data_IF_050107966894
#
_entry.id   IF_050107966894
#
_cell.length_a   1.000
_cell.length_b   1.000
_cell.length_c   1.000
_cell.angle_alpha   90.00
_cell.angle_beta   90.00
_cell.angle_gamma   90.00
#
_symmetry.space_group_name_H-M   'P 1'
#
loop_
_entity.id
_entity.type
_entity.pdbx_description
1 polymer ?
#
# COMPACT_ATOMS: atom_id res chain seq x y z
N UNK A 1 54.03 16.67 -8.48
CA UNK A 1 54.87 16.13 -8.99
C UNK A 1 53.94 15.83 -10.31
N UNK A 2 54.23 16.01 -11.51
CA UNK A 2 54.24 15.24 -12.48
C UNK A 2 53.15 15.18 -13.98
N UNK A 3 52.07 15.98 -13.88
CA UNK A 3 50.86 15.97 -15.33
C UNK A 3 51.36 16.31 -16.04
N UNK A 4 52.21 17.67 -15.90
CA UNK A 4 52.89 18.39 -16.97
C UNK A 4 54.05 18.14 -18.27
N UNK A 5 54.80 17.22 -16.54
CA UNK A 5 56.09 16.86 -17.36
C UNK A 5 56.68 15.29 -16.76
N UNK A 6 56.30 14.29 -17.91
CA UNK A 6 56.38 12.71 -17.79
C UNK A 6 57.07 12.17 -17.70
N UNK A 7 58.01 12.35 -16.60
CA UNK A 7 58.95 11.78 -16.24
C UNK A 7 59.59 10.03 -15.88
N UNK A 8 58.73 9.95 -15.10
CA UNK A 8 58.82 8.18 -14.81
C UNK A 8 57.58 7.63 -15.38
N UNK A 9 57.85 6.37 -15.62
CA UNK A 9 56.23 5.21 -16.03
C UNK A 9 55.13 5.49 -15.06
N UNK A 10 55.18 5.85 -13.94
CA UNK A 10 53.88 5.82 -12.92
C UNK A 10 53.58 7.49 -13.02
N UNK A 11 54.21 8.22 -13.37
CA UNK A 11 53.63 9.67 -13.74
C UNK A 11 52.81 9.72 -15.02
N UNK A 12 53.55 8.61 -16.26
CA UNK A 12 52.96 8.69 -17.47
C UNK A 12 51.44 7.64 -17.05
N UNK A 13 51.58 6.79 -16.50
CA UNK A 13 50.00 6.22 -16.23
C UNK A 13 49.01 7.05 -15.52
N UNK A 14 49.48 7.85 -14.25
CA UNK A 14 48.72 8.56 -13.71
C UNK A 14 47.92 9.43 -14.56
N UNK A 15 48.41 9.94 -15.60
CA UNK A 15 48.51 11.70 -16.30
C UNK A 15 47.32 10.80 -17.73
N UNK A 16 47.84 9.31 -18.11
CA UNK A 16 46.60 8.69 -18.55
C UNK A 16 45.82 7.99 -18.44
N UNK A 17 45.84 7.67 -17.43
CA UNK A 17 44.57 7.82 -16.37
C UNK A 17 43.51 8.58 -16.65
N UNK A 18 44.03 9.78 -15.50
CA UNK A 18 43.19 11.50 -16.00
C UNK A 18 43.23 11.98 -17.35
N UNK A 19 43.88 11.37 -18.32
CA UNK A 19 43.29 11.89 -19.34
C UNK A 19 42.40 10.84 -19.91
N UNK A 20 42.60 9.86 -20.17
CA UNK A 20 41.23 8.83 -20.55
C UNK A 20 39.91 8.82 -19.47
N UNK A 21 40.15 9.30 -18.35
CA UNK A 21 38.56 9.91 -17.33
C UNK A 21 37.98 11.09 -18.14
N UNK A 22 38.93 11.74 -18.53
CA UNK A 22 38.51 13.26 -19.65
C UNK A 22 38.05 12.81 -20.69
N UNK A 23 38.16 11.82 -21.18
CA UNK A 23 38.01 11.42 -22.46
C UNK A 23 36.57 10.97 -22.65
N UNK A 24 36.62 9.94 -21.52
CA UNK A 24 35.09 9.31 -21.12
C UNK A 24 34.07 10.37 -20.33
N UNK A 25 34.68 11.42 -19.72
CA UNK A 25 33.38 12.10 -19.49
C UNK A 25 33.28 13.27 -20.72
N UNK A 26 34.17 13.52 -21.98
CA UNK A 26 33.63 14.22 -22.90
C UNK A 26 32.72 13.55 -23.59
N UNK A 27 32.61 11.86 -24.02
CA UNK A 27 32.33 11.31 -24.60
C UNK A 27 30.56 11.10 -23.97
N UNK A 28 30.72 10.79 -22.69
CA UNK A 28 29.11 10.87 -22.01
C UNK A 28 28.72 12.08 -22.17
N UNK A 29 29.37 13.36 -21.98
CA UNK A 29 28.22 14.50 -22.10
C UNK A 29 27.88 14.80 -23.76
N UNK A 30 28.55 14.42 -24.66
CA UNK A 30 28.35 14.54 -25.97
C UNK A 30 26.99 13.41 -25.82
N UNK A 31 26.32 11.93 -25.37
CA UNK A 31 25.99 11.91 -25.72
C UNK A 31 24.64 11.87 -24.29
N UNK A 32 25.22 12.27 -23.78
CA UNK A 32 23.60 12.81 -23.00
C UNK A 32 23.51 14.22 -23.69
N UNK A 33 24.08 15.35 -23.60
CA UNK A 33 23.76 16.92 -24.09
C UNK A 33 23.18 16.81 -25.45
N UNK A 34 22.92 15.69 -26.45
CA UNK A 34 21.56 15.61 -27.30
C UNK A 34 20.42 14.90 -27.05
N UNK A 35 20.41 13.86 -26.55
CA UNK A 35 19.40 13.29 -25.86
C UNK A 35 18.12 14.04 -24.72
N UNK A 36 19.22 14.47 -23.83
CA UNK A 36 18.32 14.64 -22.58
C UNK A 36 17.66 15.94 -22.55
N UNK A 37 18.46 16.88 -23.80
CA UNK A 37 18.01 18.15 -24.10
C UNK A 37 16.63 18.13 -24.89
N UNK A 38 16.48 16.79 -25.52
CA UNK A 38 14.91 16.60 -26.44
C UNK A 38 14.30 15.77 -25.79
N UNK A 39 14.63 15.06 -24.18
CA UNK A 39 13.62 14.01 -23.24
C UNK A 39 13.25 15.69 -22.51
N UNK A 40 14.17 16.54 -22.04
CA UNK A 40 13.59 17.62 -21.67
C UNK A 40 12.41 18.83 -21.74
N UNK A 41 12.62 18.78 -23.23
CA UNK A 41 12.12 19.90 -24.01
C UNK A 41 10.46 19.37 -24.39
N UNK A 42 10.55 17.86 -24.35
CA UNK A 42 9.06 17.49 -24.64
C UNK A 42 8.55 16.80 -23.28
N UNK A 43 9.24 17.17 -22.27
CA UNK A 43 8.34 17.29 -20.88
C UNK A 43 8.00 18.64 -20.76
N UNK A 44 6.67 19.30 -20.73
CA UNK A 44 6.21 20.11 -20.27
C UNK A 44 6.35 20.83 -18.71
N UNK A 45 7.15 20.32 -18.34
CA UNK A 45 7.99 21.27 -16.79
C UNK A 45 8.10 21.77 -16.84
N UNK A 46 8.92 22.84 -17.78
CA UNK A 46 9.66 24.16 -17.55
C UNK A 46 8.70 25.08 -16.99
N UNK A 47 7.41 25.35 -17.78
CA UNK A 47 6.98 26.41 -17.28
C UNK A 47 6.40 25.76 -15.81
N UNK A 48 5.68 24.68 -16.05
CA UNK A 48 5.58 24.44 -14.66
C UNK A 48 6.24 23.69 -13.71
N UNK A 49 7.55 24.67 -13.33
CA UNK A 49 8.62 24.75 -12.38
C UNK A 49 8.57 26.21 -11.57
N UNK A 50 9.14 26.10 -10.00
CA UNK A 50 9.44 27.57 -9.26
C UNK A 50 10.28 28.39 -10.12
N UNK A 51 10.52 29.44 -10.35
CA UNK A 51 11.53 30.05 -10.99
C UNK A 51 13.27 30.01 -10.25
N UNK A 52 13.45 29.51 -8.83
CA UNK A 52 14.46 28.84 -8.18
C UNK A 52 15.09 27.77 -8.99
N UNK A 53 14.15 27.06 -9.66
CA UNK A 53 14.58 25.68 -10.04
C UNK A 53 14.96 25.60 -11.96
N UNK A 54 14.11 26.49 -12.54
CA UNK A 54 14.75 26.77 -13.99
C UNK A 54 16.42 27.53 -13.99
N UNK A 55 17.14 27.44 -13.06
CA UNK A 55 19.16 27.57 -13.46
C UNK A 55 18.91 26.07 -13.36
N UNK A 56 18.83 25.29 -13.03
CA UNK A 56 19.09 23.82 -13.20
C UNK A 56 18.94 23.43 -13.89
N UNK A 57 17.70 23.72 -14.74
CA UNK A 57 17.50 23.00 -15.94
C UNK A 57 17.69 23.11 -16.86
N UNK A 58 17.78 25.12 -17.07
CA UNK A 58 18.64 25.72 -17.91
C UNK A 58 20.27 25.16 -17.77
N UNK A 59 20.80 24.80 -16.77
CA UNK A 59 22.47 24.61 -16.75
C UNK A 59 22.29 22.69 -17.26
N UNK A 60 21.04 22.01 -16.94
CA UNK A 60 21.01 20.70 -17.84
C UNK A 60 20.50 20.48 -19.42
N UNK A 61 19.61 22.07 -20.12
CA UNK A 61 20.12 21.85 -21.42
C UNK A 61 21.21 22.69 -21.87
N UNK A 62 22.03 23.27 -21.24
CA UNK A 62 23.10 23.63 -22.13
C UNK A 62 24.45 23.94 -20.83
N UNK A 63 25.36 22.24 -20.67
CA UNK A 63 26.06 22.38 -19.72
C UNK A 63 27.33 23.30 -20.37
N UNK A 64 27.31 24.78 -19.69
CA UNK A 64 28.61 25.47 -20.28
C UNK A 64 29.86 25.32 -19.42
N UNK A 65 30.12 24.34 -19.05
CA UNK A 65 31.85 24.15 -18.41
C UNK A 65 32.25 22.88 -17.75
N UNK A 66 33.47 23.04 -18.53
CA UNK A 66 34.38 21.62 -17.81
C UNK A 66 34.08 21.12 -16.08
N UNK A 67 33.58 20.45 -15.40
CA UNK A 67 33.08 20.26 -14.14
C UNK A 67 31.58 19.82 -13.62
N UNK A 68 30.76 20.96 -14.21
CA UNK A 68 29.46 20.74 -14.25
C UNK A 68 28.99 18.94 -14.65
N UNK A 69 29.79 18.24 -15.41
CA UNK A 69 29.44 16.78 -15.81
C UNK A 69 29.50 15.88 -13.91
N UNK A 70 30.23 16.37 -13.27
CA UNK A 70 30.31 16.04 -12.11
C UNK A 70 28.60 16.18 -11.14
N UNK A 71 28.34 17.59 -11.24
CA UNK A 71 27.15 17.77 -10.77
C UNK A 71 25.82 17.48 -11.50
N UNK A 72 25.66 17.54 -12.53
CA UNK A 72 25.05 16.80 -13.57
C UNK A 72 24.83 15.21 -13.71
N UNK A 73 25.86 14.57 -12.86
CA UNK A 73 26.68 12.87 -13.27
C UNK A 73 26.22 12.97 -11.59
N UNK A 74 25.89 13.73 -10.59
CA UNK A 74 25.50 13.44 -9.48
C UNK A 74 23.76 13.61 -9.39
N UNK A 75 23.42 14.45 -10.47
CA UNK A 75 21.66 15.08 -10.12
C UNK A 75 21.05 13.76 -11.01
N UNK A 76 21.72 13.31 -12.10
CA UNK A 76 21.85 11.98 -12.90
C UNK A 76 21.67 10.65 -11.73
N UNK A 77 22.66 10.76 -11.03
CA UNK A 77 22.72 9.37 -10.41
C UNK A 77 22.07 9.51 -9.52
N UNK A 78 21.38 10.92 -8.46
CA UNK A 78 20.97 10.66 -7.58
C UNK A 78 19.23 10.14 -8.42
N UNK A 79 18.95 10.90 -9.47
CA UNK A 79 17.58 10.42 -10.29
C UNK A 79 17.83 8.98 -10.54
N UNK A 80 18.72 8.44 -11.11
CA UNK A 80 19.00 6.55 -10.92
C UNK A 80 19.48 5.87 -9.84
N UNK A 81 19.99 6.44 -8.59
CA UNK A 81 19.71 6.48 -7.30
C UNK A 81 18.50 6.78 -6.68
N UNK A 82 17.33 6.30 -6.87
CA UNK A 82 16.00 5.97 -6.68
C UNK A 82 16.16 4.88 -5.10
N UNK A 83 17.47 4.09 -4.83
CA UNK A 83 17.36 3.25 -4.16
C UNK A 83 18.51 3.94 -2.22
N UNK A 84 19.00 4.88 -2.73
CA UNK A 84 19.61 5.61 -1.64
C UNK A 84 18.71 5.92 -0.59
N UNK A 85 17.44 6.28 -0.71
CA UNK A 85 16.83 7.08 0.12
C UNK A 85 16.71 6.91 1.50
N UNK A 86 17.01 6.53 2.15
CA UNK A 86 17.31 6.48 3.72
C UNK A 86 17.64 7.29 4.34
N UNK A 87 18.96 7.69 4.41
CA UNK A 87 19.77 8.68 5.16
C UNK A 87 19.60 10.08 5.13
N UNK A 88 19.56 10.69 3.77
CA UNK A 88 18.82 11.71 3.35
C UNK A 88 17.46 12.54 4.05
N UNK A 89 16.45 11.50 3.56
CA UNK A 89 15.51 11.83 4.06
C UNK A 89 15.07 13.10 5.16
N UNK A 90 15.42 12.91 6.19
CA UNK A 90 15.69 14.43 6.99
C UNK A 90 15.89 15.23 6.86
N UNK A 91 16.78 15.24 5.91
CA UNK A 91 17.79 16.60 5.44
C UNK A 91 16.54 17.50 4.60
N UNK A 92 16.47 16.66 3.67
CA UNK A 92 15.32 17.14 2.09
C UNK A 92 13.91 17.49 2.78
N UNK A 93 13.62 16.99 3.82
CA UNK A 93 12.66 17.34 3.91
C UNK A 93 11.78 18.20 4.10
N UNK A 94 12.06 19.57 4.76
CA UNK A 94 11.52 21.11 3.85
C UNK A 94 11.10 21.40 2.69
N UNK A 95 12.59 20.65 1.85
CA UNK A 95 12.51 20.87 0.29
C UNK A 95 11.18 20.18 0.11
N UNK A 96 11.05 18.80 0.18
CA UNK A 96 10.00 18.04 0.01
C UNK A 96 8.63 18.39 -0.04
N UNK A 97 8.55 19.16 1.54
CA UNK A 97 7.40 19.84 1.77
C UNK A 97 6.96 21.26 0.98
N UNK A 98 7.86 21.68 0.13
CA UNK A 98 7.65 23.06 -0.36
C UNK A 98 7.16 22.68 -1.52
N UNK A 99 8.07 21.61 -1.94
CA UNK A 99 7.76 21.20 -3.73
C UNK A 99 6.21 20.29 -3.56
N UNK A 100 5.77 19.55 -2.42
CA UNK A 100 4.36 18.89 -2.23
C UNK A 100 3.41 20.35 -2.36
N UNK A 101 3.64 21.09 -1.52
CA UNK A 101 3.25 22.60 -1.43
C UNK A 101 2.44 23.76 -2.68
N UNK A 102 3.77 23.21 -3.48
CA UNK A 102 3.59 23.87 -4.56
C UNK A 102 3.00 23.35 -5.59
N UNK A 103 3.17 21.72 -6.03
CA UNK A 103 2.40 21.10 -7.18
C UNK A 103 1.44 20.45 -6.60
N UNK A 104 1.20 20.55 -5.27
CA UNK A 104 -0.23 20.16 -4.67
C UNK A 104 -0.90 18.72 -5.29
N UNK A 105 0.09 18.17 -5.82
CA UNK A 105 0.19 16.49 -6.35
C UNK A 105 -0.81 15.57 -5.58
N UNK A 106 -1.06 15.63 -4.23
CA UNK A 106 -1.25 14.69 -3.59
C UNK A 106 -2.93 14.84 -3.77
N UNK A 107 -3.62 13.29 -3.76
CA UNK A 107 -4.85 12.74 -4.04
C UNK A 107 -4.86 12.43 -2.88
N UNK A 108 -6.27 12.31 -2.40
CA UNK A 108 -7.00 11.54 -1.74
C UNK A 108 -7.40 10.20 -2.51
N UNK A 109 -6.36 9.30 -1.67
CA UNK A 109 -6.25 7.82 -2.21
C UNK A 109 -7.96 7.14 -2.38
N UNK A 110 -7.52 6.24 -3.05
CA UNK A 110 -9.14 5.45 -3.90
C UNK A 110 -9.84 4.57 -2.69
N UNK A 111 -9.49 4.18 -1.76
CA UNK A 111 -9.87 3.78 -0.44
C UNK A 111 -10.54 4.88 0.07
N UNK A 112 -9.87 6.05 0.70
CA UNK A 112 -10.59 7.13 0.99
C UNK A 112 -11.57 7.59 0.48
N UNK A 113 -11.79 7.97 -0.80
CA UNK A 113 -12.28 8.32 -1.83
C UNK A 113 -13.46 7.47 -1.85
N UNK A 114 -13.54 6.45 -2.23
CA UNK A 114 -14.26 5.20 -1.91
C UNK A 114 -15.55 5.14 -0.42
N UNK A 115 -14.30 5.45 0.43
CA UNK A 115 -15.53 5.47 1.97
C UNK A 115 -16.05 7.10 1.92
N UNK A 116 -15.47 8.14 1.38
CA UNK A 116 -16.14 8.91 1.62
C UNK A 116 -17.21 9.48 0.11
N UNK A 117 -17.34 8.36 -0.35
CA UNK A 117 -18.52 8.67 -1.49
C UNK A 117 -19.55 7.75 -0.83
N UNK A 118 -19.56 6.50 -0.45
CA UNK A 118 -20.17 5.51 0.13
C UNK A 118 -21.37 6.59 1.57
N UNK A 119 -20.13 7.33 2.11
CA UNK A 119 -20.80 8.48 2.87
C UNK A 119 -21.72 9.75 2.20
N UNK A 120 -21.74 9.70 0.85
CA UNK A 120 -22.05 11.03 0.44
C UNK A 120 -21.45 12.25 0.74
N UNK A 121 -20.34 12.19 1.00
CA UNK A 121 -19.39 13.38 1.63
C UNK A 121 -18.93 14.06 0.58
N UNK A 122 -19.07 13.37 -0.72
CA UNK A 122 -17.84 13.96 -2.09
C UNK A 122 -18.87 13.34 -3.44
N UNK A 123 -18.38 14.11 -4.40
CA UNK A 123 -19.88 14.24 -5.56
C UNK A 123 -19.24 12.70 -6.75
N UNK A 124 -19.77 12.43 -7.38
CA UNK A 124 -19.62 11.17 -8.15
C UNK A 124 -18.21 11.71 -8.78
N UNK A 125 -18.29 13.44 -9.48
CA UNK A 125 -17.18 13.86 -10.81
C UNK A 125 -15.61 13.61 -9.25
N UNK A 126 -16.07 13.76 -8.42
CA UNK A 126 -14.45 13.93 -7.88
C UNK A 126 -14.33 12.31 -7.45
N UNK A 127 -15.16 11.38 -7.29
CA UNK A 127 -14.82 9.92 -7.21
C UNK A 127 -14.51 9.43 -8.32
N UNK A 128 -15.45 9.45 -10.00
CA UNK A 128 -14.91 8.78 -11.01
C UNK A 128 -13.29 9.73 -11.07
N UNK A 129 -12.90 10.95 -11.09
CA UNK A 129 -11.88 11.22 -11.44
C UNK A 129 -10.81 10.58 -10.68
N UNK A 130 -10.86 10.18 -9.18
CA UNK A 130 -9.75 9.30 -8.50
C UNK A 130 -10.22 8.35 -9.21
N UNK A 131 -10.79 7.30 -9.06
CA UNK A 131 -10.92 5.95 -9.54
C UNK A 131 -10.10 5.80 -11.50
N UNK A 132 -10.23 6.81 -12.03
CA UNK A 132 -9.35 7.33 -13.26
C UNK A 132 -8.06 7.60 -13.01
N UNK A 133 -7.75 8.47 -11.96
CA UNK A 133 -6.46 8.29 -12.22
C UNK A 133 -5.42 7.48 -10.94
N UNK A 134 -6.04 6.34 -10.65
CA UNK A 134 -5.36 5.42 -10.41
C UNK A 134 -5.34 4.08 -11.69
N UNK A 135 -6.01 4.01 -12.36
CA UNK A 135 -5.79 3.16 -13.55
C UNK A 135 -7.06 1.91 -13.12
N UNK A 136 -7.97 2.06 -12.50
CA UNK A 136 -8.92 1.22 -12.64
C UNK A 136 -9.90 1.49 -13.64
N UNK A 137 -10.62 0.36 -14.45
CA UNK A 137 -11.17 0.38 -15.41
C UNK A 137 -12.90 -0.11 -14.74
N UNK A 138 -13.57 1.07 -15.25
CA UNK A 138 -14.98 0.99 -14.42
C UNK A 138 -15.88 -0.19 -13.82
N UNK A 139 -15.52 -0.99 -14.35
CA UNK A 139 -16.06 -2.56 -13.75
C UNK A 139 -15.13 -2.64 -12.62
N UNK A 140 -14.07 -2.47 -12.54
CA UNK A 140 -13.10 -2.97 -11.07
C UNK A 140 -13.07 -1.89 -10.41
N UNK A 141 -13.82 -0.13 -10.89
CA UNK A 141 -13.73 0.55 -10.19
C UNK A 141 -14.81 -0.04 -9.37
N UNK A 142 -15.92 -0.08 -9.40
CA UNK A 142 -17.40 -0.89 -9.19
C UNK A 142 -17.23 -2.08 -8.10
N UNK A 143 -16.25 -2.87 -8.31
CA UNK A 143 -15.72 -3.76 -7.60
C UNK A 143 -15.51 -3.42 -6.80
N UNK A 144 -14.36 -2.66 -6.63
CA UNK A 144 -13.55 -2.84 -5.12
C UNK A 144 -14.39 -0.97 -4.64
N UNK A 145 -15.59 -0.41 -5.18
CA UNK A 145 -16.56 0.60 -3.87
C UNK A 145 -17.54 -0.69 -3.77
N UNK A 146 -18.08 -1.88 -3.72
CA UNK A 146 -18.47 -3.20 -3.65
C UNK A 146 -17.68 -3.99 -2.05
N UNK A 147 -16.49 -3.83 -2.75
CA UNK A 147 -15.43 -4.51 -1.61
C UNK A 147 -14.76 -3.71 -0.19
N UNK A 148 -15.07 -2.43 -0.22
CA UNK A 148 -15.02 -1.45 0.65
C UNK A 148 -16.39 -1.70 1.64
N UNK A 149 -17.65 -1.63 0.95
CA UNK A 149 -18.68 -1.70 1.79
C UNK A 149 -18.86 -3.20 3.24
N UNK A 150 -19.47 -2.42 4.31
CA UNK A 150 -19.42 -3.66 5.36
C UNK A 150 -20.10 -4.75 4.74
N UNK A 151 -19.84 -6.17 4.69
CA UNK A 151 -20.38 -6.68 4.47
C UNK A 151 -20.62 -7.73 5.87
N UNK A 152 -22.10 -8.33 5.84
CA UNK A 152 -22.48 -9.14 7.15
C UNK A 152 -21.06 -10.10 7.14
N UNK A 153 -21.31 -10.30 8.75
CA UNK A 153 -20.55 -11.36 8.74
C UNK A 153 -20.73 -13.07 8.70
N UNK A 154 -20.20 -14.03 8.70
CA UNK A 154 -20.93 -15.55 8.85
C UNK A 154 -21.76 -15.47 10.00
N UNK A 155 -21.12 -15.46 11.27
CA UNK A 155 -22.24 -15.56 12.18
C UNK A 155 -23.46 -14.61 11.99
N UNK A 156 -23.61 -13.37 11.31
CA UNK A 156 -24.66 -12.72 10.96
C UNK A 156 -25.49 -13.25 10.08
N UNK A 157 -24.98 -13.58 8.93
CA UNK A 157 -25.66 -14.46 7.90
C UNK A 157 -26.30 -15.52 8.48
N UNK A 158 -26.06 -16.38 9.41
CA UNK A 158 -26.51 -17.81 10.10
C UNK A 158 -27.34 -17.37 10.51
N UNK A 159 -27.62 -16.08 11.45
CA UNK A 159 -28.29 -15.72 12.71
C UNK A 159 -29.56 -14.78 11.45
N UNK A 160 -29.39 -14.59 10.57
CA UNK A 160 -30.47 -14.45 9.57
C UNK A 160 -31.00 -15.35 9.18
N UNK A 161 -30.30 -16.39 8.48
CA UNK A 161 -30.98 -17.39 7.99
C UNK A 161 -31.48 -18.26 8.65
N UNK A 162 -31.60 -18.45 10.40
CA UNK A 162 -32.05 -19.05 11.18
C UNK A 162 -33.58 -18.62 11.31
N UNK A 163 -33.65 -16.96 11.25
CA UNK A 163 -35.31 -16.21 10.69
C UNK A 163 -36.01 -15.80 9.49
N UNK A 164 -35.04 -16.58 8.28
CA UNK A 164 -35.70 -16.28 7.53
C UNK A 164 -35.91 -17.47 6.58
N UNK A 165 -35.21 -18.91 6.93
CA UNK A 165 -35.69 -19.97 6.40
C UNK A 165 -35.70 -20.92 7.48
N UNK A 166 -35.51 -22.25 7.58
CA UNK A 166 -35.30 -23.03 8.97
C UNK A 166 -34.25 -23.31 10.05
N UNK A 167 -34.61 -22.77 10.91
CA UNK A 167 -33.63 -22.73 11.91
C UNK A 167 -33.36 -23.80 12.42
N UNK A 168 -33.09 -24.88 12.07
CA UNK A 168 -32.37 -26.28 12.22
C UNK A 168 -31.23 -26.26 11.08
N UNK A 169 -31.69 -25.69 9.43
CA UNK A 169 -30.59 -25.92 8.62
C UNK A 169 -30.56 -24.48 7.42
N UNK A 170 -29.66 -23.63 8.55
CA UNK A 170 -28.98 -22.52 7.53
C UNK A 170 -28.32 -22.63 6.38
N UNK A 171 -28.22 -23.53 6.06
CA UNK A 171 -26.77 -23.51 5.39
C UNK A 171 -26.88 -23.12 3.48
N UNK A 172 -28.61 -23.58 3.19
CA UNK A 172 -28.64 -23.23 2.14
C UNK A 172 -28.61 -21.77 1.86
N UNK A 173 -29.62 -20.88 2.62
CA UNK A 173 -29.41 -19.35 2.73
C UNK A 173 -27.88 -19.09 3.06
N UNK A 174 -27.56 -19.36 4.14
CA UNK A 174 -25.88 -19.08 3.56
C UNK A 174 -25.03 -19.25 2.61
N UNK A 175 -25.23 -20.05 1.93
CA UNK A 175 -24.90 -20.30 0.65
C UNK A 175 -25.53 -19.40 -0.20
N UNK A 176 -26.55 -18.75 -0.11
CA UNK A 176 -27.35 -17.97 -1.38
C UNK A 176 -26.21 -16.86 -1.30
N UNK A 177 -25.88 -16.32 0.11
CA UNK A 177 -25.03 -15.02 0.28
C UNK A 177 -23.76 -15.28 0.00
N UNK A 178 -23.31 -16.23 0.71
CA UNK A 178 -21.47 -16.10 0.94
C UNK A 178 -20.79 -17.65 0.71
N UNK A 179 -19.85 -17.97 0.22
CA UNK A 179 -18.94 -19.12 -0.23
C UNK A 179 -18.23 -19.20 1.14
N UNK A 180 -19.07 -20.65 1.62
CA UNK A 180 -18.28 -20.80 2.77
C UNK A 180 -17.98 -22.64 2.31
N UNK A 181 -16.47 -22.53 2.42
CA UNK A 181 -16.46 -24.48 2.56
C UNK A 181 -17.37 -25.17 3.55
N UNK A 182 -18.24 -26.18 2.83
CA UNK A 182 -18.75 -27.23 3.78
C UNK A 182 -17.99 -27.14 5.10
N UNK A 183 -16.67 -28.17 5.21
CA UNK A 183 -15.77 -28.03 6.24
C UNK A 183 -16.30 -26.91 7.45
N UNK A 184 -15.99 -25.96 6.87
CA UNK A 184 -15.51 -24.56 7.63
C UNK A 184 -17.27 -24.62 8.44
N UNK A 185 -17.99 -24.32 7.34
CA UNK A 185 -19.53 -24.17 8.11
C UNK A 185 -20.03 -24.93 9.15
N UNK A 186 -19.73 -26.07 8.91
CA UNK A 186 -19.97 -26.99 10.46
C UNK A 186 -19.05 -26.57 11.73
N UNK A 187 -18.42 -25.57 11.60
CA UNK A 187 -17.42 -25.25 12.81
C UNK A 187 -18.37 -23.91 13.10
N UNK A 188 -18.20 -23.09 12.35
CA UNK A 188 -19.77 -21.71 12.08
C UNK A 188 -20.72 -21.60 12.82
N UNK A 189 -21.62 -22.79 12.24
CA UNK A 189 -23.05 -23.19 12.34
C UNK A 189 -22.98 -24.08 14.02
N UNK A 190 -22.17 -24.36 14.50
CA UNK A 190 -21.85 -24.89 16.08
C UNK A 190 -21.57 -24.25 17.02
N UNK A 191 -20.37 -23.19 16.66
CA UNK A 191 -20.70 -21.71 17.60
C UNK A 191 -21.43 -20.79 17.60
N UNK A 192 -21.98 -20.66 16.56
CA UNK A 192 -23.52 -19.80 17.05
C UNK A 192 -24.92 -20.36 17.38
N UNK A 193 -24.47 -21.61 17.82
CA UNK A 193 -25.60 -22.66 18.99
C UNK A 193 -25.56 -21.82 20.29
N UNK A 194 -26.95 -21.23 20.96
CA UNK A 194 -26.76 -21.31 22.14
C UNK A 194 -26.77 -22.68 23.21
N UNK A 195 -25.68 -22.52 24.12
CA UNK A 195 -25.80 -23.43 25.23
C UNK A 195 -26.11 -22.90 26.51
N UNK A 196 -26.25 -24.37 26.92
CA UNK A 196 -26.80 -24.47 28.75
C UNK A 196 -25.85 -23.41 29.00
N UNK A 197 -26.32 -22.26 30.39
CA UNK A 197 -25.35 -22.05 31.36
C UNK A 197 -25.50 -22.96 32.62
N UNK A 198 -24.60 -22.52 33.56
CA UNK A 198 -24.73 -23.52 34.76
C UNK A 198 -25.49 -23.45 35.40
N UNK A 199 -25.87 -22.19 35.66
CA UNK A 199 -27.94 -22.17 36.21
C UNK A 199 -28.51 -22.45 35.76
N UNK A 200 -28.88 -22.77 34.43
CA UNK A 200 -29.85 -23.51 33.42
C UNK A 200 -30.15 -24.60 33.88
N UNK A 201 -28.61 -25.68 33.93
CA UNK A 201 -28.21 -27.04 33.83
C UNK A 201 -28.64 -27.27 35.55
N UNK A 202 -28.37 -26.45 36.55
CA UNK A 202 -28.40 -26.66 37.60
C UNK A 202 -29.91 -26.42 38.13
N UNK A 203 -31.00 -25.75 37.18
CA UNK A 203 -31.94 -25.61 37.22
C UNK A 203 -32.87 -26.83 37.28
N UNK A 204 -32.53 -27.24 35.63
CA UNK A 204 -33.02 -28.32 35.01
C UNK A 204 -32.83 -29.42 36.11
N UNK A 205 -31.62 -30.07 36.77
CA UNK A 205 -31.72 -30.75 37.81
C UNK A 205 -32.29 -30.89 38.53
N UNK A 206 -32.72 -29.89 39.46
CA UNK A 206 -33.24 -29.45 40.85
C UNK A 206 -34.89 -29.99 40.46
N UNK A 207 -35.06 -29.47 39.14
CA UNK A 207 -36.78 -29.68 38.61
C UNK A 207 -36.73 -31.16 38.35
N UNK A 208 -35.82 -31.76 38.61
CA UNK A 208 -35.94 -33.71 38.08
C UNK A 208 -36.18 -33.52 36.20
N UNK A 209 -35.60 -32.74 35.36
CA UNK A 209 -35.75 -32.93 34.02
C UNK A 209 -34.85 -33.72 33.75
N UNK A 210 -33.66 -33.64 34.09
CA UNK A 210 -32.41 -34.35 33.87
C UNK A 210 -31.58 -34.92 34.87
N UNK A 211 -31.03 -36.39 34.99
CA UNK A 211 -30.10 -36.84 35.58
C UNK A 211 -28.71 -36.39 36.37
N UNK A 212 -28.87 -36.72 37.47
CA UNK A 212 -26.98 -36.45 37.67
C UNK A 212 -26.17 -36.68 36.93
N UNK A 213 -26.02 -38.08 36.27
CA UNK A 213 -25.20 -38.11 34.94
C UNK A 213 -25.00 -36.91 34.06
N UNK A 214 -26.35 -36.73 33.60
CA UNK A 214 -26.40 -35.61 32.38
C UNK A 214 -26.04 -33.74 32.90
N UNK A 215 -26.34 -33.82 34.42
CA UNK A 215 -25.78 -32.81 35.02
C UNK A 215 -24.26 -32.71 34.81
N UNK A 216 -23.79 -33.44 35.62
CA UNK A 216 -22.21 -33.68 35.30
C UNK A 216 -21.20 -33.45 33.91
N UNK A 217 -22.18 -34.20 32.67
CA UNK A 217 -21.45 -34.25 31.61
C UNK A 217 -21.74 -32.52 30.72
N UNK A 218 -22.76 -32.42 31.04
CA UNK A 218 -23.07 -30.87 30.90
C UNK A 218 -21.94 -29.79 31.53
N UNK A 219 -21.82 -29.97 32.77
CA UNK A 219 -20.97 -28.96 33.59
C UNK A 219 -19.60 -29.01 33.01
N UNK A 220 -19.07 -30.26 32.63
CA UNK A 220 -17.90 -30.75 31.98
C UNK A 220 -17.98 -30.08 30.63
N UNK A 221 -18.67 -30.35 29.54
CA UNK A 221 -18.96 -29.76 28.33
C UNK A 221 -19.02 -28.01 28.66
N UNK A 222 -19.57 -27.44 29.52
CA UNK A 222 -19.40 -25.67 30.06
C UNK A 222 -17.93 -25.34 30.24
N UNK A 223 -17.06 -26.56 31.00
CA UNK A 223 -15.96 -26.23 31.00
C UNK A 223 -15.40 -25.97 33.08
N UNK A 224 -16.05 -26.83 33.48
CA UNK A 224 -15.96 -27.18 35.10
C UNK A 224 -15.29 -27.81 35.61
N UNK A 225 -14.06 -27.71 36.41
CA UNK A 225 -12.96 -28.87 36.19
C UNK A 225 -13.32 -30.36 37.10
N UNK A 226 -12.79 -31.09 37.29
CA UNK A 226 -13.37 -32.32 37.70
C UNK A 226 -13.47 -32.47 39.38
N UNK A 227 -12.80 -31.85 39.97
CA UNK A 227 -12.89 -31.22 41.38
C UNK A 227 -14.23 -30.40 41.58
N UNK A 228 -14.56 -29.49 41.11
CA UNK A 228 -15.78 -28.89 41.03
C UNK A 228 -16.96 -29.41 40.28
N UNK A 229 -17.10 -30.21 40.01
CA UNK A 229 -18.13 -30.87 39.33
C UNK A 229 -18.85 -31.99 40.41
N UNK A 230 -18.04 -32.33 41.53
CA UNK A 230 -18.98 -33.36 42.40
C UNK A 230 -19.42 -32.40 43.71
#
# INVERSE_FOLDING_TARGET
MGIKDKSTYGEYYWAMQVEAAKAIDDDIEKVLSGNARQLISDLDIYENLPPSMRPILDTLREPTSAGYGGILGRFVSEAADGILGQSMGHALKDFNYKMAGWFRDQRIDFATATTLYQRKAITDELYENRMISEGYKDAEGAAFYLAQMPYPTIPELILYARYHGKPENTKEIVWEWFDVPTRDYELWEWLQLQRLTTLQVQTLFRRGLITETELLKQLAEIGWSTTDRL
#
